data_IF_366541377884
#
_entry.id   IF_366541377884
#
_cell.length_a   1.000
_cell.length_b   1.000
_cell.length_c   1.000
_cell.angle_alpha   90.00
_cell.angle_beta   90.00
_cell.angle_gamma   90.00
#
_symmetry.space_group_name_H-M   'P 1'
#
loop_
_entity.id
_entity.type
_entity.pdbx_description
1 polymer ?
#
# COMPACT_ATOMS: atom_id res chain seq x y z
N UNK A 1 4.42 -2.10 -16.15
CA UNK A 1 5.63 -2.08 -15.92
C UNK A 1 6.01 -2.05 -14.31
N UNK A 2 6.29 -3.04 -13.50
CA UNK A 2 6.54 -2.88 -12.01
C UNK A 2 7.70 -2.54 -11.60
N UNK A 3 7.90 -1.74 -10.59
CA UNK A 3 9.10 -1.46 -10.00
C UNK A 3 8.89 -1.25 -8.42
N UNK A 4 9.85 -2.49 -8.17
CA UNK A 4 9.95 -2.56 -6.82
C UNK A 4 11.10 -1.55 -6.15
N UNK A 5 10.51 -1.04 -4.89
CA UNK A 5 11.10 -0.37 -4.14
C UNK A 5 12.67 -1.05 -3.50
N UNK A 6 13.58 -0.01 -3.67
CA UNK A 6 15.16 -0.99 -3.42
C UNK A 6 15.19 -0.63 -1.71
N UNK A 7 16.01 -1.51 -1.21
CA UNK A 7 16.57 -1.62 0.34
C UNK A 7 17.55 -0.04 0.29
N UNK A 8 17.55 0.44 1.88
CA UNK A 8 17.59 1.66 2.13
C UNK A 8 17.36 2.68 1.71
N UNK A 9 16.43 3.24 1.12
CA UNK A 9 15.45 4.26 0.43
C UNK A 9 13.66 3.94 -0.02
N UNK A 10 12.92 5.37 0.74
CA UNK A 10 11.90 5.29 0.60
C UNK A 10 11.41 5.41 -0.32
N UNK A 11 10.40 4.96 -1.31
CA UNK A 11 10.14 5.04 -2.61
C UNK A 11 8.33 5.94 -2.65
N UNK A 12 8.91 6.92 -2.99
CA UNK A 12 7.26 7.94 -2.95
C UNK A 12 7.21 8.46 -4.29
N UNK A 13 5.51 8.56 -4.65
CA UNK A 13 5.14 8.89 -5.98
C UNK A 13 4.67 10.48 -6.14
N UNK A 14 5.35 11.29 -7.03
CA UNK A 14 5.33 12.61 -7.43
C UNK A 14 4.47 12.83 -8.62
N UNK A 15 3.69 13.64 -8.97
CA UNK A 15 3.22 14.37 -10.36
C UNK A 15 4.29 15.24 -10.63
N UNK A 16 4.39 15.11 -12.14
CA UNK A 16 5.80 15.71 -12.93
C UNK A 16 5.23 16.22 -14.03
N UNK A 17 3.82 16.82 -14.16
CA UNK A 17 3.60 17.46 -14.71
C UNK A 17 2.66 16.76 -15.96
N UNK A 18 3.23 15.77 -16.47
CA UNK A 18 2.67 15.24 -17.62
C UNK A 18 2.48 13.34 -17.41
N UNK A 19 2.70 13.73 -16.18
CA UNK A 19 2.09 12.28 -15.37
C UNK A 19 3.07 11.67 -14.03
N UNK A 20 3.09 10.36 -13.81
CA UNK A 20 3.09 9.88 -12.04
C UNK A 20 5.22 9.74 -12.32
N UNK A 21 5.83 10.01 -11.45
CA UNK A 21 7.20 9.60 -11.41
C UNK A 21 7.13 8.73 -9.67
N UNK A 22 8.14 7.91 -9.38
CA UNK A 22 8.49 7.11 -8.72
C UNK A 22 9.71 8.36 -8.38
N UNK A 23 10.24 8.50 -6.88
CA UNK A 23 11.51 8.91 -6.34
C UNK A 23 11.62 8.35 -5.34
N UNK A 24 13.07 7.96 -4.83
CA UNK A 24 13.85 7.59 -4.19
C UNK A 24 13.76 9.09 -2.80
N UNK A 25 13.92 8.22 -1.70
CA UNK A 25 14.20 9.11 -0.85
C UNK A 25 14.82 8.83 0.37
N UNK A 26 15.63 9.45 0.84
CA UNK A 26 16.48 8.85 2.01
C UNK A 26 16.21 9.39 2.90
N UNK A 27 14.84 10.01 3.26
CA UNK A 27 14.02 10.48 4.57
C UNK A 27 14.46 9.51 5.58
N UNK A 28 14.45 9.71 6.95
CA UNK A 28 14.50 8.61 8.12
C UNK A 28 13.84 7.46 8.16
N UNK A 29 14.23 6.71 8.69
CA UNK A 29 13.39 5.84 8.46
C UNK A 29 12.10 5.76 9.52
N UNK A 30 10.70 4.69 9.06
CA UNK A 30 9.52 4.73 9.82
C UNK A 30 9.24 3.57 10.30
N UNK A 31 8.80 2.87 11.26
CA UNK A 31 8.87 1.89 12.04
C UNK A 31 9.83 1.36 11.93
N UNK A 32 11.05 1.93 12.09
CA UNK A 32 12.42 1.29 11.81
C UNK A 32 12.66 0.47 10.85
N UNK A 33 12.21 1.07 9.57
CA UNK A 33 12.31 0.51 8.16
C UNK A 33 12.62 1.58 7.35
N UNK A 34 13.28 0.99 5.75
CA UNK A 34 13.65 2.06 5.22
C UNK A 34 13.28 0.81 4.22
N UNK A 35 13.13 0.94 2.79
CA UNK A 35 11.60 1.59 2.39
C UNK A 35 10.68 1.33 3.44
N UNK A 36 9.42 2.01 3.70
CA UNK A 36 8.15 2.12 4.78
C UNK A 36 7.12 1.87 3.74
N UNK A 37 6.39 0.97 3.92
CA UNK A 37 4.90 1.00 2.94
C UNK A 37 4.19 2.50 3.04
N UNK A 38 3.99 2.92 4.55
CA UNK A 38 3.14 4.09 4.79
C UNK A 38 3.47 5.43 4.25
N UNK A 39 5.15 5.10 3.77
CA UNK A 39 5.78 6.63 2.96
C UNK A 39 5.40 6.82 1.91
N UNK A 40 5.28 5.40 0.98
CA UNK A 40 4.51 5.48 -0.08
C UNK A 40 3.61 5.20 -0.34
N UNK A 41 2.20 5.00 0.64
CA UNK A 41 1.22 5.14 0.53
C UNK A 41 0.80 6.80 0.82
N UNK A 42 1.79 7.43 1.98
CA UNK A 42 0.80 8.95 2.17
C UNK A 42 1.56 9.72 0.83
N UNK A 43 2.20 9.26 -0.07
CA UNK A 43 2.95 9.84 -0.81
C UNK A 43 1.71 9.91 -2.26
N UNK A 44 0.94 8.60 -2.39
CA UNK A 44 -0.01 8.84 -3.34
C UNK A 44 -1.38 9.58 -2.83
N UNK A 45 -1.48 9.83 -1.71
CA UNK A 45 -2.61 10.41 -1.33
C UNK A 45 -2.25 11.86 -1.38
N UNK A 46 -1.03 12.16 -1.18
CA UNK A 46 -0.34 13.65 -1.38
C UNK A 46 -0.47 14.28 -3.01
N UNK A 47 -0.35 13.48 -3.41
CA UNK A 47 -0.36 13.63 -5.10
C UNK A 47 -1.64 13.42 -5.68
N UNK A 48 -2.47 13.10 -4.67
CA UNK A 48 -4.16 12.82 -5.45
C UNK A 48 -4.27 11.81 -5.69
N UNK A 49 -3.75 10.92 -6.63
CA UNK A 49 -4.03 9.69 -7.33
C UNK A 49 -4.94 8.89 -6.45
N UNK A 50 -5.59 8.68 -5.15
CA UNK A 50 -5.94 7.66 -4.05
C UNK A 50 -7.29 7.29 -5.02
N UNK A 51 -8.34 8.27 -5.93
CA UNK A 51 -9.36 7.73 -6.53
C UNK A 51 -9.25 6.85 -7.87
N UNK A 52 -7.75 6.67 -8.52
CA UNK A 52 -6.90 5.87 -9.45
C UNK A 52 -5.90 4.96 -8.91
N UNK A 53 -6.32 4.46 -7.42
CA UNK A 53 -5.04 3.48 -7.42
C UNK A 53 -6.24 2.78 -6.45
N UNK A 54 -5.36 1.45 -6.66
CA UNK A 54 -5.74 0.07 -5.77
C UNK A 54 -4.27 -0.42 -4.92
N UNK A 55 -4.80 0.04 -3.61
CA UNK A 55 -3.75 -0.97 -2.65
C UNK A 55 -3.87 -2.01 -2.07
N UNK A 56 -2.95 -2.76 -1.90
CA UNK A 56 -2.98 -4.41 -1.24
C UNK A 56 -2.22 -4.36 -0.16
N UNK A 57 -2.09 -5.42 1.08
CA UNK A 57 -1.20 -5.26 1.96
C UNK A 57 -1.45 -7.11 1.84
N UNK A 58 -0.51 -7.40 1.64
CA UNK A 58 0.20 -8.48 1.60
C UNK A 58 1.23 -9.24 3.10
N UNK A 59 0.70 -10.20 3.31
CA UNK A 59 1.77 -10.92 4.39
C UNK A 59 2.95 -10.79 5.07
N UNK A 60 2.80 -10.28 6.20
CA UNK A 60 4.53 -8.88 6.63
C UNK A 60 3.91 -8.99 8.26
N UNK A 61 5.18 -9.05 8.64
CA UNK A 61 5.46 -8.28 10.46
C UNK A 61 5.21 -6.89 10.35
N UNK A 62 4.30 -6.48 11.76
CA UNK A 62 4.41 -5.31 12.35
C UNK A 62 2.95 -4.69 11.89
N UNK A 63 3.05 -3.49 11.72
CA UNK A 63 2.23 -2.76 11.51
C UNK A 63 2.34 -1.39 9.57
N UNK A 64 3.37 -1.65 9.50
CA UNK A 64 3.65 -0.72 8.31
C UNK A 64 2.41 -1.09 7.47
N UNK A 65 2.14 0.10 6.91
CA UNK A 65 1.20 0.58 5.63
C UNK A 65 -0.33 0.41 6.11
N UNK A 66 -0.66 0.07 7.52
CA UNK A 66 -2.09 -0.11 7.91
C UNK A 66 -2.98 1.68 7.86
N UNK A 67 -2.16 2.42 8.43
CA UNK A 67 -2.31 3.83 8.97
C UNK A 67 -2.69 4.18 7.06
N UNK A 68 -1.29 4.10 5.86
CA UNK A 68 -1.58 4.68 4.73
C UNK A 68 -2.50 4.14 3.98
N UNK A 69 -2.42 2.74 4.21
CA UNK A 69 -3.79 2.28 3.69
C UNK A 69 -5.38 2.94 4.45
N UNK A 70 -5.37 3.04 5.34
CA UNK A 70 -6.78 3.69 6.15
C UNK A 70 -6.83 5.28 4.98
N UNK A 71 -5.34 6.01 5.19
CA UNK A 71 -5.92 7.03 4.33
C UNK A 71 -6.20 6.77 3.08
N UNK A 72 -5.18 6.20 2.13
CA UNK A 72 -5.94 5.79 0.90
C UNK A 72 -7.56 5.96 0.73
N UNK A 73 -7.80 4.60 1.74
CA UNK A 73 -9.05 4.20 1.28
C UNK A 73 -10.24 5.55 1.16
N UNK A 74 -9.44 5.99 2.58
CA UNK A 74 -10.55 7.17 2.83
C UNK A 74 -10.48 8.19 1.89
N UNK A 75 -9.32 8.78 1.04
CA UNK A 75 -9.42 9.61 -0.28
C UNK A 75 -9.78 8.81 -1.54
N UNK A 76 -10.60 7.83 -1.57
CA UNK A 76 -11.26 7.48 -2.82
C UNK A 76 -10.69 5.85 -3.43
N UNK A 77 -9.27 5.71 -3.00
CA UNK A 77 -8.68 4.24 -3.36
C UNK A 77 -9.48 2.75 -3.18
N UNK A 78 -9.21 1.88 -4.25
CA UNK A 78 -9.91 0.78 -3.36
C UNK A 78 -8.56 -0.27 -2.66
N UNK A 79 -9.08 -0.82 -1.71
CA UNK A 79 -8.23 -1.57 -0.80
C UNK A 79 -8.31 -2.67 -0.69
N UNK A 80 -7.48 -3.28 -0.45
CA UNK A 80 -7.75 -4.70 0.12
C UNK A 80 -6.39 -5.80 1.23
N UNK A 81 -7.34 -5.94 1.95
CA UNK A 81 -5.72 -7.21 2.94
C UNK A 81 -6.04 -8.22 2.60
N UNK A 82 -4.52 -9.25 2.82
CA UNK A 82 -4.83 -10.51 2.59
C UNK A 82 -5.32 -11.23 3.67
N UNK A 83 -6.06 -12.30 4.07
CA UNK A 83 -6.66 -13.35 4.89
C UNK A 83 -5.76 -13.79 5.73
N UNK A 84 -6.44 -14.03 6.98
CA UNK A 84 -5.30 -14.52 7.66
C UNK A 84 -4.72 -16.43 7.54
N UNK A 85 -5.83 -17.06 6.85
CA UNK A 85 -5.79 -18.24 6.29
C UNK A 85 -4.62 -18.29 5.65
N UNK A 86 -4.36 -17.32 4.51
CA UNK A 86 -3.02 -17.53 3.47
C UNK A 86 -1.72 -16.57 3.96
N UNK A 87 -2.30 -15.96 5.24
CA UNK A 87 -0.85 -15.18 5.36
C UNK A 87 0.26 -16.32 5.70
N UNK A 88 1.54 -16.04 5.62
CA UNK A 88 2.37 -16.44 6.49
C UNK A 88 2.93 -15.66 8.04
N UNK A 89 3.13 -14.46 7.98
CA UNK A 89 2.41 -13.92 9.32
C UNK A 89 1.28 -12.82 9.00
N UNK A 90 0.51 -13.20 9.84
CA UNK A 90 -0.47 -11.95 9.90
C UNK A 90 -0.16 -10.87 10.76
N UNK A 91 0.58 -9.77 10.26
CA UNK A 91 0.61 -8.79 11.00
C UNK A 91 0.00 -7.49 10.47
N UNK A 92 0.83 -6.82 9.32
CA UNK A 92 0.56 -5.65 8.25
C UNK A 92 -0.79 -5.68 8.26
N UNK A 93 -1.25 -7.26 7.16
CA UNK A 93 -2.93 -7.18 7.36
C UNK A 93 -3.71 -6.65 8.34
N UNK A 94 -3.62 -7.89 9.44
CA UNK A 94 -4.21 -7.67 10.67
C UNK A 94 -4.23 -6.20 11.56
N UNK A 95 -3.41 -5.27 11.48
CA UNK A 95 -3.47 -4.51 11.42
C UNK A 95 -4.57 -3.28 10.74
N UNK A 96 -4.60 -3.45 9.49
CA UNK A 96 -4.69 -2.77 8.25
C UNK A 96 -6.79 -3.20 8.83
N UNK A 97 -6.46 -4.74 8.51
CA UNK A 97 -8.06 -4.59 9.07
C UNK A 97 -9.18 -4.55 10.20
N UNK A 98 -7.96 -4.34 11.26
CA UNK A 98 -8.67 -3.96 12.41
C UNK A 98 -8.88 -1.87 12.48
N UNK A 99 -8.01 -1.15 11.72
CA UNK A 99 -8.34 -0.30 11.47
C UNK A 99 -9.63 0.50 10.05
N UNK A 100 -9.83 -1.21 10.25
CA UNK A 100 -11.36 -0.97 8.78
C UNK A 100 -10.60 -0.36 7.80
N UNK A 101 -9.00 -0.16 7.60
CA UNK A 101 -8.54 -0.06 6.13
C UNK A 101 -8.45 -0.92 5.13
N UNK A 102 -9.08 -1.71 5.17
CA UNK A 102 -9.35 -2.89 3.66
C UNK A 102 -10.97 -3.19 3.76
N UNK A 103 -11.57 -2.39 2.45
CA UNK A 103 -12.67 -2.95 2.26
C UNK A 103 -12.98 -4.02 1.78
N UNK A 104 -11.63 -5.08 1.05
CA UNK A 104 -12.27 -6.28 0.84
C UNK A 104 -11.12 -7.17 1.77
N UNK A 105 -11.21 -8.17 2.57
CA UNK A 105 -10.43 -9.16 3.22
C UNK A 105 -10.26 -10.73 2.48
N UNK A 106 -8.98 -10.82 1.66
CA UNK A 106 -9.23 -11.75 0.31
C UNK A 106 -7.69 -12.97 0.63
N UNK A 107 -8.37 -13.80 0.36
CA UNK A 107 -7.06 -14.57 0.24
C UNK A 107 -5.91 -14.81 -1.06
N UNK A 108 -5.00 -15.17 -0.52
CA UNK A 108 -4.00 -14.46 -1.50
C UNK A 108 -4.05 -15.09 -3.45
N UNK A 109 -4.90 -15.62 -3.66
CA UNK A 109 -4.92 -16.26 -4.96
C UNK A 109 -6.09 -15.76 -5.58
N UNK A 110 -6.93 -14.67 -4.68
CA UNK A 110 -7.97 -13.73 -5.21
C UNK A 110 -7.52 -11.97 -5.69
N UNK A 111 -6.45 -12.09 -4.91
CA UNK A 111 -5.61 -10.87 -5.18
C UNK A 111 -5.79 -10.33 -6.54
N UNK A 112 -5.00 -11.00 -7.50
CA UNK A 112 -4.55 -10.74 -9.10
C UNK A 112 -5.85 -10.12 -9.68
N UNK A 113 -7.29 -10.91 -9.11
CA UNK A 113 -8.53 -10.72 -9.71
C UNK A 113 -9.23 -9.78 -9.44
N UNK A 114 -8.86 -9.24 -7.78
CA UNK A 114 -9.47 -8.05 -7.12
C UNK A 114 -8.45 -7.02 -8.13
N UNK A 115 -7.60 -6.99 -8.15
CA UNK A 115 -6.35 -5.80 -8.77
C UNK A 115 -7.09 -5.38 -10.11
N UNK A 116 -7.13 -6.66 -11.05
CA UNK A 116 -7.59 -6.58 -12.26
C UNK A 116 -8.99 -5.90 -12.54
N UNK A 117 -9.77 -6.31 -11.82
CA UNK A 117 -11.22 -6.05 -12.22
C UNK A 117 -11.46 -4.35 -11.62
N UNK A 118 -10.49 -3.30 -10.85
CA UNK A 118 -10.50 -2.95 -10.84
C UNK A 118 -10.27 -1.36 -12.24
N UNK A 119 -9.41 -2.21 -13.15
CA UNK A 119 -8.70 -1.33 -14.26
C UNK A 119 -9.53 -2.01 -15.26
N UNK A 120 -10.80 -2.82 -15.30
CA UNK A 120 -11.43 -3.34 -16.70
C UNK A 120 -12.19 -2.59 -17.30
#
# INVERSE_FOLDING_TARGET
>A
LALVAPGGFHMVLRWAGAGYQVHLSESPPIHHQRPAVDVLFDSAVKTGTAPHTVAILLTGMGSDGAVGLLNLRRAGARTAAQNEETCVVFGMPKEAIKLGAAEQVLPLDQMAGFVSKQFA
#
